data_IF_127101266789
#
_entry.id   IF_127101266789
#
_cell.length_a   1.000
_cell.length_b   1.000
_cell.length_c   1.000
_cell.angle_alpha   90.00
_cell.angle_beta   90.00
_cell.angle_gamma   90.00
#
_symmetry.space_group_name_H-M   'P 1'
#
loop_
_entity.id
_entity.type
_entity.pdbx_description
1 polymer ?
#
# COMPACT_ATOMS: atom_id res chain seq x y z
N UNK A 1 0.19 37.68 0.60
CA UNK A 1 0.91 36.51 0.55
C UNK A 1 0.66 35.73 0.01
N UNK A 2 1.19 35.88 -1.86
CA UNK A 2 0.08 34.65 -2.08
C UNK A 2 1.14 33.09 -2.05
N UNK A 3 -0.11 32.21 -1.85
CA UNK A 3 0.05 30.91 -1.61
C UNK A 3 0.28 29.96 -2.65
N UNK A 4 1.45 29.10 -2.90
CA UNK A 4 1.86 28.73 -4.07
C UNK A 4 0.98 27.37 -4.76
N UNK A 5 1.09 27.27 -5.76
CA UNK A 5 -0.13 26.12 -6.53
C UNK A 5 0.23 25.32 -6.37
N UNK A 6 -0.75 23.84 -5.68
CA UNK A 6 -0.50 22.88 -5.25
C UNK A 6 0.24 21.64 -6.38
N UNK A 7 0.89 21.28 -5.68
CA UNK A 7 2.35 20.28 -6.26
C UNK A 7 1.12 19.31 -6.29
N UNK A 8 0.81 18.63 -7.55
CA UNK A 8 0.50 17.35 -7.85
C UNK A 8 2.25 16.03 -7.74
N UNK A 9 2.28 15.83 -6.80
CA UNK A 9 2.85 14.39 -5.99
C UNK A 9 2.44 13.49 -7.35
N UNK A 10 3.53 13.42 -8.18
CA UNK A 10 3.94 12.63 -9.12
C UNK A 10 4.97 10.85 -7.94
N UNK A 11 3.80 10.19 -7.92
CA UNK A 11 4.45 8.73 -7.25
C UNK A 11 5.32 8.27 -8.03
N UNK A 12 6.81 8.78 -8.24
CA UNK A 12 7.64 7.93 -9.36
C UNK A 12 8.21 7.19 -8.04
N UNK A 13 7.76 5.95 -8.64
CA UNK A 13 8.11 4.40 -8.11
C UNK A 13 9.53 4.17 -8.61
N UNK A 14 10.89 4.53 -7.95
CA UNK A 14 12.27 4.06 -8.47
C UNK A 14 12.64 2.98 -8.26
N UNK A 15 12.50 2.08 -9.47
CA UNK A 15 13.06 0.21 -9.68
C UNK A 15 14.86 0.95 -9.86
N UNK A 16 15.10 0.55 -8.87
CA UNK A 16 17.00 0.47 -8.63
C UNK A 16 17.42 -0.14 -10.63
N UNK A 17 17.88 0.68 -11.45
CA UNK A 17 18.38 -0.23 -12.60
C UNK A 17 19.72 -1.52 -12.06
N UNK A 18 19.40 -2.80 -12.58
CA UNK A 18 20.23 -3.88 -12.24
C UNK A 18 21.92 -3.28 -12.97
N UNK A 19 22.94 -3.13 -12.36
CA UNK A 19 24.03 -3.14 -13.19
C UNK A 19 24.64 -4.57 -14.22
N UNK A 20 25.10 -3.91 -14.95
CA UNK A 20 25.49 -4.72 -16.01
C UNK A 20 26.48 -5.66 -15.46
N UNK A 21 26.39 -6.74 -15.31
CA UNK A 21 27.62 -7.54 -15.61
C UNK A 21 26.90 -9.05 -15.35
N UNK A 22 27.01 -9.97 -16.86
CA UNK A 22 26.96 -11.59 -16.44
C UNK A 22 25.36 -11.96 -16.92
N UNK A 23 26.41 -12.33 -18.45
CA UNK A 23 25.12 -13.44 -19.67
C UNK A 23 24.95 -15.21 -18.84
N UNK A 24 23.97 -14.53 -18.98
CA UNK A 24 23.31 -16.47 -18.73
C UNK A 24 22.14 -16.69 -19.58
N UNK A 25 22.02 -17.78 -20.26
CA UNK A 25 21.41 -17.73 -21.28
C UNK A 25 19.93 -18.41 -21.03
N UNK A 26 18.77 -17.62 -21.09
CA UNK A 26 17.69 -17.93 -20.73
C UNK A 26 16.75 -19.20 -21.50
N UNK A 27 16.29 -19.81 -21.31
CA UNK A 27 15.60 -20.81 -22.15
C UNK A 27 14.09 -20.19 -22.05
N UNK A 28 13.12 -19.94 -23.91
CA UNK A 28 12.22 -19.37 -24.33
C UNK A 28 11.33 -20.42 -23.83
N UNK A 29 10.55 -19.67 -22.38
CA UNK A 29 9.48 -20.47 -22.57
C UNK A 29 8.22 -19.78 -23.23
N UNK A 30 7.35 -20.31 -24.16
CA UNK A 30 6.68 -19.88 -25.13
C UNK A 30 5.25 -19.52 -24.18
N UNK A 31 5.51 -18.35 -23.85
CA UNK A 31 4.14 -17.43 -22.96
C UNK A 31 3.76 -16.65 -24.31
N UNK A 32 2.41 -16.69 -25.15
CA UNK A 32 1.95 -15.52 -26.07
C UNK A 32 2.37 -14.34 -25.53
N UNK A 33 3.19 -13.60 -25.73
CA UNK A 33 3.72 -12.15 -25.69
C UNK A 33 3.08 -11.74 -27.00
N UNK A 34 2.15 -10.58 -26.71
CA UNK A 34 1.54 -9.78 -28.12
C UNK A 34 2.49 -8.67 -27.39
N UNK A 35 3.76 -8.16 -27.91
CA UNK A 35 4.39 -7.21 -27.85
C UNK A 35 3.60 -5.79 -29.28
N UNK A 36 3.23 -5.13 -29.34
CA UNK A 36 3.24 -4.42 -30.35
C UNK A 36 2.03 -3.92 -31.14
N UNK A 37 0.79 -5.24 -31.01
CA UNK A 37 -0.33 -5.58 -31.88
C UNK A 37 -1.48 -4.61 -31.15
N UNK A 38 -1.62 -3.19 -31.57
CA UNK A 38 -3.30 -2.15 -31.32
C UNK A 38 -4.17 -3.80 -31.95
N UNK A 39 -4.51 -4.05 -30.85
CA UNK A 39 -6.20 -4.85 -31.87
C UNK A 39 -6.85 -3.90 -32.42
N UNK A 40 -7.54 -4.04 -34.00
CA UNK A 40 -8.29 -3.38 -33.85
C UNK A 40 -9.67 -3.32 -33.60
N UNK A 41 -9.57 -4.23 -32.34
CA UNK A 41 -11.01 -4.20 -31.58
C UNK A 41 -10.41 -4.85 -30.18
N UNK A 42 -10.96 -4.18 -29.32
CA UNK A 42 -10.72 -4.51 -27.81
C UNK A 42 -11.10 -5.86 -27.58
N UNK A 43 -9.85 -6.33 -26.11
CA UNK A 43 -10.29 -8.29 -25.87
C UNK A 43 -11.50 -7.73 -25.02
N UNK A 44 -12.36 -8.91 -25.29
CA UNK A 44 -13.49 -9.26 -24.63
C UNK A 44 -13.39 -10.13 -23.47
N UNK A 45 -13.41 -9.88 -21.92
CA UNK A 45 -13.21 -10.31 -20.63
C UNK A 45 -14.52 -10.12 -20.19
N UNK A 46 -14.60 -11.29 -18.94
CA UNK A 46 -15.44 -10.97 -17.83
C UNK A 46 -15.01 -10.13 -16.98
N UNK A 47 -13.43 -10.11 -16.41
CA UNK A 47 -12.90 -9.67 -15.85
C UNK A 47 -11.17 -8.73 -15.97
N UNK A 48 -11.46 -7.55 -15.93
CA UNK A 48 -10.18 -6.85 -16.18
C UNK A 48 -9.57 -6.21 -15.11
N UNK A 49 -8.57 -6.37 -14.73
CA UNK A 49 -7.07 -6.60 -13.82
C UNK A 49 -6.40 -5.28 -14.39
N UNK A 50 -6.87 -4.14 -13.90
CA UNK A 50 -5.81 -2.90 -13.89
C UNK A 50 -4.63 -2.37 -13.23
N UNK A 51 -3.61 -2.25 -13.75
CA UNK A 51 -2.41 -2.45 -12.85
C UNK A 51 -2.23 -3.84 -12.83
N UNK A 52 -0.63 -4.55 -12.91
CA UNK A 52 -0.24 -5.63 -12.62
C UNK A 52 0.85 -5.51 -11.30
N UNK A 53 0.55 -4.75 -10.47
CA UNK A 53 1.19 -4.78 -9.11
C UNK A 53 0.64 -5.97 -7.63
N UNK A 54 1.08 -5.78 -6.70
CA UNK A 54 1.01 -7.10 -5.26
C UNK A 54 -0.81 -7.02 -5.18
N UNK A 55 -1.60 -6.05 -5.59
CA UNK A 55 -3.36 -6.33 -5.35
C UNK A 55 -3.73 -7.33 -6.36
N UNK A 56 -3.61 -7.28 -7.85
CA UNK A 56 -3.44 -7.87 -8.78
C UNK A 56 -3.11 -9.18 -8.75
N UNK A 57 -1.66 -9.49 -8.05
CA UNK A 57 -1.30 -10.74 -7.82
C UNK A 57 -1.91 -11.75 -7.33
N UNK A 58 -2.64 -10.94 -6.06
CA UNK A 58 -3.09 -11.99 -5.02
C UNK A 58 -4.78 -11.59 -5.58
N UNK A 59 -5.05 -11.44 -6.04
CA UNK A 59 -6.71 -11.61 -6.82
C UNK A 59 -6.20 -12.53 -7.70
N UNK A 60 -5.32 -12.48 -8.25
CA UNK A 60 -4.99 -13.89 -9.47
C UNK A 60 -4.75 -15.18 -8.49
N UNK A 61 -4.00 -15.26 -7.68
CA UNK A 61 -4.30 -16.27 -6.61
C UNK A 61 -4.99 -16.65 -5.93
N UNK A 62 -6.04 -15.70 -5.36
CA UNK A 62 -7.33 -15.80 -5.00
C UNK A 62 -8.41 -16.92 -6.05
N UNK A 63 -8.28 -15.93 -7.43
CA UNK A 63 -9.25 -16.59 -8.28
C UNK A 63 -8.74 -18.23 -8.56
N UNK A 64 -7.18 -18.25 -8.33
CA UNK A 64 -6.69 -19.49 -9.24
C UNK A 64 -7.32 -20.65 -7.70
N UNK A 65 -7.03 -20.20 -6.80
CA UNK A 65 -7.70 -21.02 -5.46
C UNK A 65 -9.32 -21.55 -5.46
N UNK A 66 -9.80 -20.40 -5.96
CA UNK A 66 -11.14 -20.84 -6.40
C UNK A 66 -11.81 -21.48 -7.21
N UNK A 67 -10.45 -22.00 -7.99
CA UNK A 67 -10.62 -22.57 -8.96
C UNK A 67 -11.99 -21.99 -10.63
N UNK A 68 -11.34 -20.61 -10.53
CA UNK A 68 -12.07 -19.71 -11.33
C UNK A 68 -11.94 -19.35 -13.34
N UNK A 69 -11.30 -20.63 -13.59
CA UNK A 69 -10.53 -21.07 -14.50
C UNK A 69 -11.78 -20.74 -15.92
N UNK A 70 -12.81 -20.91 -15.65
CA UNK A 70 -13.87 -20.29 -17.00
C UNK A 70 -14.36 -19.32 -16.82
N UNK A 71 -13.44 -18.68 -15.92
CA UNK A 71 -13.52 -17.03 -16.06
C UNK A 71 -12.70 -16.15 -17.10
N UNK A 72 -12.64 -15.50 -17.87
CA UNK A 72 -12.27 -14.85 -18.63
C UNK A 72 -11.58 -13.59 -17.85
N UNK A 73 -10.44 -13.52 -17.94
CA UNK A 73 -9.50 -12.28 -17.07
C UNK A 73 -8.47 -11.74 -17.78
N UNK A 74 -8.48 -10.70 -17.99
CA UNK A 74 -7.83 -9.90 -18.92
C UNK A 74 -7.08 -8.80 -17.92
N UNK A 75 -5.33 -8.89 -18.07
CA UNK A 75 -4.62 -7.80 -17.31
C UNK A 75 -3.59 -6.97 -18.28
N UNK A 76 -4.10 -5.50 -17.67
CA UNK A 76 -3.64 -4.54 -18.49
C UNK A 76 -2.51 -3.92 -17.47
N UNK A 77 -1.45 -4.05 -17.85
CA UNK A 77 -0.30 -3.17 -17.19
C UNK A 77 1.18 -3.38 -18.36
N UNK A 78 1.76 -2.12 -18.18
CA UNK A 78 3.39 -1.78 -19.21
C UNK A 78 3.80 -2.65 -18.66
N UNK A 79 4.53 -2.90 -17.03
CA UNK A 79 5.44 -3.48 -17.00
C UNK A 79 5.08 -5.04 -16.07
N UNK A 80 5.22 -5.76 -17.17
CA UNK A 80 5.30 -7.57 -16.69
C UNK A 80 5.71 -7.81 -14.76
N UNK A 81 5.64 -7.87 -13.89
CA UNK A 81 6.28 -7.62 -12.72
C UNK A 81 7.06 -9.23 -12.58
N UNK A 82 7.98 -8.97 -12.38
CA UNK A 82 9.23 -10.20 -11.94
C UNK A 82 10.37 -9.74 -10.93
N UNK A 83 10.75 -11.20 -10.57
CA UNK A 83 11.69 -10.45 -9.09
C UNK A 83 11.43 -9.72 -7.97
N UNK A 84 12.46 -9.14 -7.61
CA UNK A 84 12.00 -8.52 -6.44
C UNK A 84 12.08 -6.76 -6.02
N UNK A 85 10.91 -6.00 -6.61
CA UNK A 85 10.76 -4.97 -6.47
C UNK A 85 10.56 -4.54 -5.19
N UNK A 86 9.44 -5.36 -4.17
CA UNK A 86 8.96 -5.15 -2.64
C UNK A 86 9.34 -6.09 -1.82
N UNK A 87 9.09 -5.40 -0.60
CA UNK A 87 9.02 -6.62 0.79
C UNK A 87 7.37 -6.15 1.64
N UNK A 88 6.85 -6.90 1.86
CA UNK A 88 5.65 -6.93 2.58
C UNK A 88 6.08 -7.68 4.03
N UNK A 89 5.81 -6.83 4.77
CA UNK A 89 5.66 -7.74 6.27
C UNK A 89 4.67 -7.76 7.00
N UNK A 90 4.09 -8.78 7.41
CA UNK A 90 2.94 -8.50 7.83
C UNK A 90 2.75 -9.33 9.50
N UNK A 91 1.73 -9.80 10.23
CA UNK A 91 1.20 -10.42 11.63
C UNK A 91 0.17 -11.63 10.68
N UNK A 92 0.43 -12.60 11.50
CA UNK A 92 -1.05 -13.49 11.19
C UNK A 92 -0.20 -14.67 12.00
N UNK A 93 -1.54 -15.77 12.41
CA UNK A 93 -1.54 -17.32 12.41
C UNK A 93 -0.35 -18.39 11.09
N UNK A 94 0.33 -19.02 11.90
CA UNK A 94 1.01 -19.95 11.15
C UNK A 94 0.07 -20.74 10.50
N UNK A 95 0.35 -21.64 9.10
CA UNK A 95 -0.61 -22.34 8.58
C UNK A 95 -1.29 -21.67 7.16
N UNK A 96 -0.59 -20.49 6.73
CA UNK A 96 -1.75 -20.01 5.97
C UNK A 96 -1.16 -19.99 4.54
N UNK A 97 -1.79 -19.91 3.13
CA UNK A 97 -1.43 -20.04 2.55
C UNK A 97 -0.36 -19.58 1.53
N UNK A 98 -0.10 -18.63 2.36
CA UNK A 98 1.88 -17.71 1.81
C UNK A 98 2.57 -18.65 2.61
N UNK A 99 2.33 -19.70 3.83
CA UNK A 99 3.77 -19.83 4.72
C UNK A 99 4.70 -20.24 3.53
N UNK A 100 4.47 -20.78 2.10
CA UNK A 100 5.38 -21.68 1.72
C UNK A 100 6.15 -20.47 0.67
N UNK A 101 5.45 -19.41 0.54
CA UNK A 101 6.26 -18.27 0.01
C UNK A 101 7.09 -17.22 0.87
N UNK A 102 7.18 -17.40 2.73
CA UNK A 102 7.68 -16.56 3.31
C UNK A 102 8.91 -16.87 3.20
N UNK A 103 9.84 -15.13 3.36
CA UNK A 103 11.33 -15.15 3.27
C UNK A 103 11.74 -15.69 4.46
N UNK A 104 11.16 -14.95 5.71
CA UNK A 104 11.31 -15.11 7.33
C UNK A 104 10.27 -14.93 7.90
N UNK A 105 10.01 -15.61 9.33
CA UNK A 105 8.89 -15.07 10.01
C UNK A 105 9.86 -15.35 11.85
N UNK A 106 9.05 -14.64 12.55
CA UNK A 106 9.48 -14.53 13.86
C UNK A 106 7.93 -14.38 14.97
N UNK A 107 8.21 -15.52 16.05
CA UNK A 107 7.45 -15.41 17.06
C UNK A 107 7.47 -14.37 18.16
N UNK A 108 8.82 -13.57 17.79
CA UNK A 108 8.89 -12.35 19.20
C UNK A 108 9.73 -11.64 18.14
N UNK A 109 9.32 -10.06 18.53
CA UNK A 109 9.53 -9.16 17.82
C UNK A 109 10.42 -8.10 19.13
N UNK A 110 10.95 -7.16 18.74
CA UNK A 110 11.84 -5.92 19.64
C UNK A 110 11.44 -4.83 19.28
N UNK A 111 11.02 -3.62 20.09
CA UNK A 111 10.76 -2.30 20.00
C UNK A 111 11.60 -1.52 20.45
N UNK A 112 12.88 -0.79 20.34
CA UNK A 112 13.44 -0.04 20.58
C UNK A 112 13.14 1.10 20.77
N UNK A 113 13.49 1.67 21.86
CA UNK A 113 13.41 3.46 22.54
C UNK A 113 14.76 3.45 23.03
N UNK A 114 14.97 5.09 23.09
CA UNK A 114 16.28 5.74 23.78
C UNK A 114 15.95 5.10 25.11
N UNK A 115 14.49 4.70 25.85
CA UNK A 115 14.77 4.19 27.40
C UNK A 115 14.94 2.38 27.42
N UNK A 116 14.85 2.19 26.08
CA UNK A 116 15.36 0.67 26.54
C UNK A 116 14.71 0.16 25.43
N UNK A 117 15.21 -1.46 25.18
CA UNK A 117 14.62 -2.41 24.25
C UNK A 117 13.36 -3.35 24.98
N UNK A 118 12.93 -3.64 24.39
CA UNK A 118 11.24 -4.46 24.69
C UNK A 118 10.88 -5.48 23.49
N UNK A 119 10.85 -6.91 24.12
CA UNK A 119 10.91 -8.38 23.50
C UNK A 119 9.53 -8.12 23.33
N UNK A 120 8.92 -8.41 22.20
CA UNK A 120 7.34 -8.51 22.12
C UNK A 120 6.76 -9.87 22.01
N UNK A 121 6.27 -10.96 22.60
CA UNK A 121 6.34 -11.99 22.00
C UNK A 121 4.98 -12.09 21.54
N UNK A 122 4.69 -12.79 20.08
CA UNK A 122 3.64 -12.37 19.53
C UNK A 122 2.69 -13.99 19.24
N UNK A 123 3.14 -14.84 20.23
CA UNK A 123 2.41 -15.97 19.81
C UNK A 123 0.52 -15.59 20.61
N UNK A 124 -0.35 -16.03 19.68
CA UNK A 124 -0.37 -17.48 18.93
C UNK A 124 0.26 -16.71 17.11
N UNK A 125 0.34 -15.26 17.09
CA UNK A 125 0.83 -15.12 16.30
C UNK A 125 2.03 -14.90 15.60
N UNK A 126 2.54 -14.30 14.56
CA UNK A 126 4.20 -14.33 13.91
C UNK A 126 3.94 -13.48 12.96
N UNK A 127 5.38 -12.74 12.93
CA UNK A 127 5.49 -11.39 12.16
C UNK A 127 5.94 -12.04 10.98
N UNK A 128 5.65 -11.95 10.03
CA UNK A 128 6.09 -12.68 8.73
C UNK A 128 6.86 -11.73 7.59
N UNK A 129 8.08 -12.04 6.73
CA UNK A 129 8.33 -11.18 5.74
C UNK A 129 8.50 -12.07 4.18
N UNK A 130 7.45 -11.45 3.42
CA UNK A 130 7.54 -12.20 2.11
C UNK A 130 7.95 -11.38 0.93
N UNK A 131 9.02 -11.73 0.25
CA UNK A 131 9.30 -10.97 -1.05
C UNK A 131 8.40 -10.88 -2.28
N UNK A 132 8.76 -9.97 -2.91
CA UNK A 132 7.52 -10.04 -3.79
C UNK A 132 7.52 -10.54 -5.52
N UNK A 133 9.19 -11.48 -5.36
CA UNK A 133 9.04 -12.49 -6.54
C UNK A 133 8.51 -13.86 -6.27
N UNK A 134 8.36 -14.32 -5.17
CA UNK A 134 7.42 -15.51 -4.76
C UNK A 134 6.17 -15.45 -5.14
N UNK A 135 5.59 -13.98 -5.21
CA UNK A 135 4.22 -13.76 -4.93
C UNK A 135 3.59 -13.37 -6.65
N UNK A 136 4.74 -12.75 -7.37
CA UNK A 136 4.51 -12.49 -8.99
C UNK A 136 4.63 -14.01 -9.82
N UNK A 137 5.23 -15.21 -9.12
CA UNK A 137 5.70 -16.31 -9.38
C UNK A 137 4.07 -17.21 -9.38
N UNK A 138 4.18 -16.72 -8.26
CA UNK A 138 3.07 -17.70 -7.97
C UNK A 138 1.49 -16.54 -9.06
N UNK A 139 1.40 -15.53 -8.72
CA UNK A 139 0.50 -14.56 -10.02
C UNK A 139 0.51 -15.15 -11.56
N UNK A 140 2.28 -15.58 -11.46
CA UNK A 140 2.32 -16.26 -13.38
C UNK A 140 1.65 -17.09 -13.05
N UNK A 141 1.76 -18.46 -12.36
CA UNK A 141 1.07 -19.63 -12.64
C UNK A 141 -0.30 -19.73 -12.25
N UNK A 142 -1.10 -18.86 -11.80
CA UNK A 142 -2.41 -18.70 -11.76
C UNK A 142 -2.66 -18.25 -12.99
N UNK A 143 -2.26 -16.84 -14.10
CA UNK A 143 -2.72 -16.72 -15.01
C UNK A 143 -2.22 -17.72 -15.86
N UNK A 144 -1.35 -18.49 -15.66
CA UNK A 144 -1.54 -19.51 -16.77
C UNK A 144 -2.42 -20.61 -16.61
N UNK A 145 -2.95 -21.03 -15.43
CA UNK A 145 -3.76 -22.26 -15.52
C UNK A 145 -5.81 -21.45 -15.71
N UNK A 146 -5.39 -20.00 -15.52
CA UNK A 146 -6.76 -19.65 -16.06
C UNK A 146 -7.15 -18.91 -17.46
N UNK A 147 -5.95 -19.06 -18.20
CA UNK A 147 -5.80 -18.46 -19.78
C UNK A 147 -6.18 -17.24 -19.60
N UNK A 148 -5.21 -16.04 -18.48
CA UNK A 148 -5.51 -14.84 -18.76
C UNK A 148 -4.68 -14.44 -19.92
N UNK A 149 -5.10 -13.24 -20.44
CA UNK A 149 -4.96 -12.25 -21.23
C UNK A 149 -4.22 -10.81 -20.82
N UNK A 150 -2.56 -11.43 -21.17
CA UNK A 150 -1.88 -9.71 -20.86
C UNK A 150 -2.02 -9.12 -21.66
N UNK A 151 -2.28 -7.54 -21.61
CA UNK A 151 -1.89 -6.39 -22.44
C UNK A 151 -0.91 -5.55 -21.71
N UNK A 152 0.48 -5.33 -22.38
CA UNK A 152 1.66 -4.69 -22.28
C UNK A 152 1.61 -3.31 -22.16
N UNK A 153 0.35 -2.75 -21.99
CA UNK A 153 0.10 -1.07 -22.08
C UNK A 153 -0.37 -0.41 -21.25
N UNK A 154 -0.05 0.72 -21.13
CA UNK A 154 -0.16 1.82 -19.71
C UNK A 154 -1.99 2.08 -20.14
N UNK A 155 -2.86 1.77 -18.80
CA UNK A 155 -3.61 2.14 -18.98
C UNK A 155 -4.46 3.73 -18.56
N UNK A 156 -5.45 4.06 -19.86
CA UNK A 156 -5.75 5.51 -19.51
C UNK A 156 -7.40 5.53 -18.38
N UNK A 157 -8.10 5.85 -19.25
CA UNK A 157 -9.68 5.65 -18.82
C UNK A 157 -10.08 4.71 -18.69
N UNK A 158 -10.78 4.52 -17.87
CA UNK A 158 -12.15 3.56 -17.38
C UNK A 158 -13.07 4.04 -17.80
N UNK A 159 -14.18 3.57 -19.03
CA UNK A 159 -15.19 3.72 -19.51
C UNK A 159 -16.32 2.88 -19.08
N UNK A 160 -17.55 3.18 -18.21
CA UNK A 160 -18.39 2.34 -17.60
C UNK A 160 -19.58 2.89 -18.16
N UNK A 161 -20.62 1.75 -19.30
CA UNK A 161 -21.58 2.36 -19.50
C UNK A 161 -22.79 1.48 -18.97
N UNK A 162 -22.54 1.13 -17.50
CA UNK A 162 -23.87 0.69 -16.51
C UNK A 162 -23.67 -1.41 -16.66
N UNK A 163 -23.67 -1.52 -17.96
CA UNK A 163 -23.17 -3.38 -18.30
C UNK A 163 -21.61 -3.40 -18.48
N UNK A 164 -20.97 -3.13 -18.71
CA UNK A 164 -19.49 -3.37 -19.10
C UNK A 164 -18.62 -2.16 -18.89
N UNK A 165 -17.45 -2.23 -18.68
CA UNK A 165 -16.23 -1.46 -18.79
C UNK A 165 -15.46 -1.54 -20.01
N UNK A 166 -14.85 -0.75 -20.47
CA UNK A 166 -14.18 -0.24 -21.76
C UNK A 166 -12.81 0.47 -21.03
N UNK A 167 -12.23 0.01 -20.74
CA UNK A 167 -10.24 0.12 -20.34
C UNK A 167 -9.80 0.67 -21.95
N UNK A 168 -9.21 1.76 -21.27
CA UNK A 168 -8.36 2.34 -22.72
C UNK A 168 -7.44 2.59 -22.47
N UNK A 169 -5.95 2.72 -23.46
CA UNK A 169 -5.13 3.57 -23.21
C UNK A 169 -4.76 4.80 -22.65
N UNK A 170 -3.97 5.71 -22.98
CA UNK A 170 -3.69 7.36 -22.30
C UNK A 170 -3.97 7.96 -23.68
N UNK A 171 -4.07 7.45 -25.41
CA UNK A 171 -4.53 7.95 -26.12
C UNK A 171 -6.04 7.54 -26.53
N UNK A 172 -6.62 6.61 -25.54
CA UNK A 172 -7.98 6.99 -26.24
C UNK A 172 -8.71 5.37 -26.53
N UNK A 173 -7.89 4.83 -26.86
CA UNK A 173 -7.94 3.36 -27.79
C UNK A 173 -8.49 2.23 -26.98
N UNK A 174 -9.45 1.61 -27.18
CA UNK A 174 -9.84 0.74 -26.33
C UNK A 174 -9.11 -0.81 -26.25
N UNK A 175 -9.00 -0.98 -25.22
CA UNK A 175 -7.77 -2.45 -25.06
C UNK A 175 -8.53 -3.00 -24.50
N UNK A 176 -9.56 -3.69 -23.26
CA UNK A 176 -10.49 -4.55 -22.86
C UNK A 176 -11.91 -3.66 -22.75
N UNK A 177 -12.61 -4.93 -23.62
CA UNK A 177 -14.33 -4.32 -23.01
C UNK A 177 -14.18 -5.38 -21.91
N UNK A 178 -14.93 -5.51 -20.31
CA UNK A 178 -15.52 -6.32 -19.09
C UNK A 178 -16.49 -6.21 -19.10
N UNK A 179 -16.65 -7.30 -18.27
CA UNK A 179 -17.96 -6.98 -17.50
C UNK A 179 -17.90 -6.13 -15.90
N UNK A 180 -16.64 -6.48 -15.49
CA UNK A 180 -15.85 -5.71 -14.42
C UNK A 180 -14.63 -5.17 -14.08
N UNK A 181 -13.87 -4.63 -13.72
CA UNK A 181 -12.72 -3.99 -14.03
C UNK A 181 -12.72 -3.46 -12.44
N UNK A 182 -11.29 -4.04 -12.27
CA UNK A 182 -10.57 -3.80 -10.97
C UNK A 182 -9.61 -2.91 -10.83
N UNK A 183 -9.54 -1.84 -10.52
CA UNK A 183 -8.39 -0.97 -10.88
C UNK A 183 -7.23 -0.51 -9.58
N UNK A 184 -6.10 -1.09 -9.28
CA UNK A 184 -5.24 -1.24 -8.42
C UNK A 184 -4.13 0.07 -9.03
N UNK A 185 -4.06 0.84 -9.86
CA UNK A 185 -2.86 2.13 -10.02
C UNK A 185 -2.95 2.93 -8.88
N UNK A 186 -2.35 3.55 -8.32
CA UNK A 186 -1.95 4.20 -7.47
C UNK A 186 -3.19 5.19 -8.00
N UNK A 187 -3.60 6.38 -6.66
CA UNK A 187 -4.70 7.38 -7.13
C UNK A 187 -4.67 8.33 -5.97
N UNK A 188 -4.57 9.43 -5.76
CA UNK A 188 -4.70 10.14 -4.87
C UNK A 188 -5.68 9.78 -4.22
N UNK A 189 -6.34 9.99 -3.05
CA UNK A 189 -7.12 10.33 -2.00
C UNK A 189 -8.30 11.88 -2.92
N UNK A 190 -9.69 11.08 -3.37
CA UNK A 190 -11.05 11.98 -3.96
C UNK A 190 -10.99 13.56 -3.61
N UNK A 191 -10.32 13.41 -2.25
CA UNK A 191 -10.36 15.43 -1.47
C UNK A 191 -8.99 15.17 -1.08
N UNK A 192 -8.31 16.25 -0.72
CA UNK A 192 -7.09 16.39 0.21
C UNK A 192 -7.75 15.92 2.05
N UNK A 193 -7.03 15.21 2.42
CA UNK A 193 -7.56 15.04 4.16
C UNK A 193 -7.09 16.17 4.86
N UNK A 194 -7.34 16.63 6.26
CA UNK A 194 -7.33 17.14 7.10
C UNK A 194 -6.15 17.20 7.41
N UNK A 195 -5.46 15.51 7.56
CA UNK A 195 -3.78 15.84 7.96
C UNK A 195 -3.58 14.20 6.83
N UNK A 196 -2.75 14.82 6.25
CA UNK A 196 -1.73 14.14 5.02
C UNK A 196 -0.28 14.08 5.44
N UNK A 197 0.14 13.18 6.05
CA UNK A 197 1.49 12.39 5.71
C UNK A 197 1.97 11.34 4.67
N UNK A 198 3.36 11.23 5.30
CA UNK A 198 3.49 10.06 3.82
C UNK A 198 4.74 8.85 4.80
N UNK A 199 4.13 8.16 5.33
CA UNK A 199 4.98 6.74 5.26
C UNK A 199 6.20 6.31 4.28
N UNK A 200 7.16 7.13 4.11
CA UNK A 200 8.26 7.17 3.60
C UNK A 200 9.50 6.05 3.50
N UNK A 201 10.61 5.35 3.13
CA UNK A 201 11.13 4.31 3.61
C UNK A 201 12.59 4.45 2.59
N UNK A 202 13.67 3.73 2.94
CA UNK A 202 14.74 3.43 2.10
C UNK A 202 15.06 2.07 3.00
N UNK A 203 14.98 0.84 2.32
CA UNK A 203 15.59 -0.19 2.84
C UNK A 203 16.97 -0.74 2.09
N UNK A 204 17.92 -1.27 2.68
CA UNK A 204 19.07 -1.90 2.22
C UNK A 204 19.40 -3.65 2.59
N UNK A 205 18.85 -4.11 1.91
CA UNK A 205 19.40 -5.61 1.44
C UNK A 205 20.44 -5.64 2.39
N UNK A 206 21.19 -6.28 2.86
CA UNK A 206 23.09 -5.87 3.42
C UNK A 206 23.02 -7.75 3.82
N UNK A 207 24.21 -8.02 3.22
CA UNK A 207 25.15 -9.00 3.10
C UNK A 207 26.23 -8.63 4.13
N UNK A 208 26.83 -9.55 5.24
CA UNK A 208 27.51 -9.55 5.60
C UNK A 208 28.52 -10.87 5.74
N UNK A 209 30.01 -10.46 5.87
CA UNK A 209 31.00 -11.40 5.71
C UNK A 209 31.20 -12.28 7.02
N UNK A 210 30.70 -12.27 8.36
CA UNK A 210 30.41 -12.74 8.99
C UNK A 210 29.41 -12.20 9.83
N UNK A 211 28.83 -13.40 10.57
CA UNK A 211 27.30 -13.24 11.55
C UNK A 211 27.33 -12.32 12.33
N UNK A 212 26.52 -11.42 12.11
CA UNK A 212 25.88 -9.69 12.18
C UNK A 212 24.52 -9.22 12.74
N UNK A 213 23.32 -10.68 12.14
CA UNK A 213 22.04 -10.20 12.52
C UNK A 213 21.74 -11.28 13.63
N UNK A 214 20.59 -11.12 14.71
CA UNK A 214 19.71 -12.12 15.28
C UNK A 214 18.72 -12.39 14.64
N UNK A 215 18.67 -13.93 13.72
CA UNK A 215 17.91 -14.89 12.96
C UNK A 215 16.29 -15.08 13.92
N UNK A 216 16.69 -14.91 14.73
CA UNK A 216 15.19 -15.43 15.91
C UNK A 216 14.56 -14.64 16.11
N UNK A 217 14.95 -13.12 16.01
CA UNK A 217 14.25 -11.73 16.04
C UNK A 217 14.26 -10.53 15.15
N UNK A 218 12.85 -10.24 14.82
CA UNK A 218 12.66 -9.07 13.94
C UNK A 218 12.88 -7.72 14.65
N UNK A 219 13.37 -6.75 14.38
CA UNK A 219 13.70 -5.55 14.75
C UNK A 219 12.23 -4.43 14.57
N UNK A 220 10.49 -4.53 15.03
CA UNK A 220 9.57 -3.89 14.40
C UNK A 220 10.04 -2.26 14.15
N UNK A 221 10.21 -2.03 15.37
CA UNK A 221 10.39 -0.14 14.94
C UNK A 221 11.06 -0.32 16.54
N UNK A 222 12.55 0.35 15.44
CA UNK A 222 13.64 1.30 16.76
C UNK A 222 13.57 2.61 16.49
N UNK A 223 12.98 3.16 17.88
CA UNK A 223 13.18 4.75 17.94
C UNK A 223 14.71 5.16 17.80
N UNK A 224 15.67 5.08 18.09
CA UNK A 224 17.05 5.64 18.15
C UNK A 224 17.45 6.51 17.55
N UNK A 225 16.87 6.25 15.78
CA UNK A 225 16.99 6.83 14.65
C UNK A 225 16.63 8.56 14.98
N UNK A 226 17.58 9.17 14.43
CA UNK A 226 17.17 11.10 15.05
C UNK A 226 16.09 11.33 14.45
N UNK A 227 15.09 11.89 15.91
CA UNK A 227 13.78 11.91 15.15
C UNK A 227 13.29 13.49 14.19
N UNK A 228 12.52 13.30 13.36
CA UNK A 228 11.94 15.09 12.80
C UNK A 228 11.68 15.84 13.45
N UNK A 229 11.62 17.20 12.84
CA UNK A 229 10.93 18.01 14.15
C UNK A 229 9.54 17.65 14.11
N UNK A 230 9.01 17.22 12.93
CA UNK A 230 7.30 16.87 12.47
C UNK A 230 7.48 15.97 11.65
N UNK A 231 6.88 14.75 12.66
CA UNK A 231 6.98 13.27 12.27
C UNK A 231 7.39 12.11 13.40
N UNK A 232 7.63 11.29 13.00
CA UNK A 232 8.30 10.22 13.70
C UNK A 232 9.32 9.12 13.02
N UNK A 233 10.48 8.64 13.12
CA UNK A 233 11.78 8.16 12.41
C UNK A 233 11.47 6.67 13.10
N UNK A 234 12.05 5.69 12.80
CA UNK A 234 12.37 4.23 13.28
C UNK A 234 13.18 3.27 12.16
N UNK A 235 13.99 2.65 12.48
CA UNK A 235 14.11 1.83 12.06
C UNK A 235 13.75 0.08 11.85
N UNK A 236 13.83 -0.46 11.28
CA UNK A 236 13.51 -1.88 10.91
C UNK A 236 14.64 -2.38 11.12
N UNK A 237 14.82 -4.27 11.20
CA UNK A 237 15.94 -4.69 11.13
C UNK A 237 14.89 -6.24 10.90
N UNK A 238 14.75 -6.82 9.55
CA UNK A 238 14.23 -7.97 9.14
C UNK A 238 15.39 -9.01 9.16
N UNK A 239 15.95 -10.17 9.70
CA UNK A 239 17.03 -10.63 9.31
C UNK A 239 16.25 -12.04 8.59
N UNK A 240 16.62 -12.29 7.45
CA UNK A 240 16.96 -13.83 6.33
C UNK A 240 17.28 -15.13 7.66
N UNK A 241 18.62 -14.41 7.73
CA UNK A 241 19.51 -15.52 8.72
C UNK A 241 20.41 -14.51 8.86
N UNK A 242 21.73 -14.93 10.31
CA UNK A 242 22.85 -14.81 10.86
C UNK A 242 23.55 -13.55 9.97
N UNK A 243 23.50 -13.76 8.01
CA UNK A 243 24.81 -12.38 7.82
C UNK A 243 23.75 -11.76 6.30
N UNK A 244 22.45 -11.95 6.45
CA UNK A 244 21.54 -11.30 5.19
C UNK A 244 20.16 -11.17 6.18
N UNK A 245 20.03 -9.82 5.42
CA UNK A 245 18.90 -8.61 6.36
C UNK A 245 18.67 -7.96 5.59
N UNK A 246 17.26 -7.56 5.71
CA UNK A 246 16.63 -6.08 5.38
C UNK A 246 16.99 -5.31 6.18
N UNK A 247 18.08 -4.13 6.25
CA UNK A 247 17.75 -3.00 7.26
C UNK A 247 16.96 -1.83 6.67
N UNK A 248 16.04 -1.04 6.99
CA UNK A 248 15.21 -0.32 6.77
C UNK A 248 15.59 1.20 7.59
N UNK A 249 15.25 2.33 7.30
CA UNK A 249 15.05 3.65 7.73
C UNK A 249 13.68 4.35 7.29
N UNK A 250 12.99 3.98 8.11
CA UNK A 250 11.29 4.66 7.79
C UNK A 250 11.33 5.53 8.58
N UNK A 251 10.03 6.78 8.06
CA UNK A 251 9.54 8.15 8.67
C UNK A 251 8.12 8.46 8.15
N UNK A 252 7.85 8.76 9.02
CA UNK A 252 6.15 9.30 9.20
C UNK A 252 6.34 10.71 9.01
N UNK A 253 5.94 11.61 7.89
CA UNK A 253 6.13 12.93 7.92
C UNK A 253 5.22 13.58 6.79
N UNK A 254 5.07 14.74 6.90
CA UNK A 254 4.49 15.46 5.79
C UNK A 254 5.39 15.50 3.74
N UNK A 255 6.60 15.34 4.08
CA UNK A 255 7.76 15.02 2.98
C UNK A 255 8.50 14.02 3.03
N UNK A 256 9.27 13.79 1.87
CA UNK A 256 10.12 13.00 1.51
C UNK A 256 11.47 13.28 1.66
N UNK A 257 12.30 12.34 1.94
CA UNK A 257 13.95 12.68 2.08
C UNK A 257 14.54 12.96 0.95
N UNK A 258 15.94 13.37 0.53
CA UNK A 258 16.82 13.75 -0.62
C UNK A 258 16.85 11.81 -1.02
N UNK A 259 17.69 11.11 -1.68
CA UNK A 259 18.50 10.24 -1.89
C UNK A 259 19.84 9.96 -0.72
N UNK A 260 20.38 11.45 -0.96
CA UNK A 260 21.81 11.64 -0.07
C UNK A 260 21.28 11.58 1.48
N UNK A 261 19.82 12.18 2.22
CA UNK A 261 18.99 12.41 3.16
C UNK A 261 18.84 10.43 3.77
N UNK A 262 18.30 9.72 2.84
CA UNK A 262 18.16 8.33 3.30
C UNK A 262 19.13 7.63 3.36
N UNK A 263 20.47 7.99 2.14
CA UNK A 263 21.51 7.05 2.34
C UNK A 263 22.16 7.53 3.75
N UNK A 264 22.10 8.95 4.43
CA UNK A 264 22.83 9.59 5.69
C UNK A 264 22.05 8.29 6.72
N UNK A 265 20.85 8.52 6.66
CA UNK A 265 20.06 8.09 7.91
C UNK A 265 20.29 6.41 8.01
N UNK A 266 20.06 5.63 7.20
CA UNK A 266 20.80 4.10 6.66
C UNK A 266 22.08 4.09 7.53
N UNK A 267 23.45 4.90 7.29
CA UNK A 267 24.31 4.67 7.73
C UNK A 267 24.66 5.22 9.11
N UNK A 268 23.59 6.03 9.59
CA UNK A 268 24.03 6.41 10.83
C UNK A 268 22.98 5.62 11.94
N UNK A 269 21.89 4.55 11.16
CA UNK A 269 21.22 3.44 11.72
C UNK A 269 21.99 2.34 11.94
N UNK A 270 22.64 2.09 10.59
CA UNK A 270 23.64 1.05 10.77
C UNK A 270 24.86 0.95 11.87
N UNK A 271 25.21 2.14 11.78
CA UNK A 271 26.15 2.87 13.46
C UNK A 271 25.40 2.40 15.12
N UNK A 272 24.11 2.39 14.62
CA UNK A 272 23.24 2.85 15.87
C UNK A 272 23.33 1.03 16.46
N UNK A 273 23.05 -0.03 15.60
CA UNK A 273 23.20 -1.01 15.36
C UNK A 273 24.48 -2.04 15.97
N UNK A 274 25.20 -0.80 15.95
CA UNK A 274 27.04 -1.46 16.07
C UNK A 274 27.63 -2.37 14.68
N UNK A 275 26.92 -1.95 13.38
CA UNK A 275 26.90 -2.76 12.48
C UNK A 275 28.31 -2.24 11.39
N UNK A 276 29.63 -3.02 11.49
CA UNK A 276 30.45 -2.08 10.73
C UNK A 276 30.06 -2.34 9.22
N UNK A 277 29.87 -1.31 8.60
CA UNK A 277 29.32 -1.15 6.79
C UNK A 277 30.83 -1.65 6.09
N UNK A 278 32.08 -1.39 6.72
CA UNK A 278 33.05 -1.94 5.69
C UNK A 278 33.04 -3.61 5.51
N UNK A 279 32.62 -4.33 6.53
CA UNK A 279 32.10 -5.88 6.52
C UNK A 279 30.82 -5.98 5.72
N UNK A 280 29.86 -5.23 5.76
CA UNK A 280 28.97 -5.20 4.37
C UNK A 280 28.28 -5.07 3.75
N UNK A 281 27.72 -5.74 2.13
CA UNK A 281 27.08 -5.66 0.93
C UNK A 281 26.42 -4.91 0.89
N UNK A 282 25.86 -3.57 0.00
CA UNK A 282 24.22 -3.77 -0.48
C UNK A 282 23.89 -4.77 -1.34
N UNK A 283 23.16 -5.36 -1.01
CA UNK A 283 23.19 -6.19 -2.41
C UNK A 283 21.68 -5.43 -3.47
N UNK A 284 20.77 -5.21 -2.46
CA UNK A 284 19.50 -4.97 -3.45
C UNK A 284 19.26 -3.67 -2.30
N UNK A 285 17.98 -2.69 -2.88
CA UNK A 285 17.50 -1.00 -2.55
C UNK A 285 16.63 -1.26 -2.85
N UNK A 286 15.39 -0.87 -1.71
CA UNK A 286 13.82 -0.69 -1.50
C UNK A 286 13.44 0.67 -1.73
N UNK A 287 12.54 1.37 -2.05
CA UNK A 287 12.45 2.63 -1.76
C UNK A 287 10.55 2.39 -1.39
N UNK A 288 10.06 3.13 -0.99
CA UNK A 288 8.37 3.31 -1.11
C UNK A 288 8.28 4.70 -0.48
N UNK A 289 7.04 5.07 -0.97
CA UNK A 289 6.27 6.15 -0.39
C UNK A 289 4.55 5.70 0.01
N UNK A 290 3.93 5.57 1.25
CA UNK A 290 2.61 5.57 1.03
C UNK A 290 2.11 6.48 1.89
N UNK A 291 0.88 6.82 1.24
CA UNK A 291 0.09 8.10 1.32
C UNK A 291 -0.74 7.34 3.04
N UNK A 292 -0.24 8.57 3.89
CA UNK A 292 -1.23 8.64 5.56
C UNK A 292 -2.17 9.43 5.54
N UNK A 293 -3.67 9.62 5.21
CA UNK A 293 -4.27 10.67 5.04
C UNK A 293 -5.35 9.87 5.55
N UNK A 294 -6.31 10.77 6.32
CA UNK A 294 -7.71 10.82 6.34
C UNK A 294 -8.98 10.94 5.17
N UNK A 295 -7.97 11.79 3.99
CA UNK A 295 -8.90 11.69 2.77
C UNK A 295 -9.38 10.66 2.49
N UNK A 296 -10.53 10.52 1.98
CA UNK A 296 -11.60 10.08 1.23
C UNK A 296 -10.97 9.23 0.15
N UNK A 297 -10.72 7.60 0.20
CA UNK A 297 -10.33 7.02 -1.54
C UNK A 297 -12.01 6.45 -1.45
N UNK A 298 -11.94 6.55 -2.92
CA UNK A 298 -13.31 6.12 -3.46
C UNK A 298 -13.19 4.21 -4.13
N UNK A 299 -14.03 3.73 -3.19
CA UNK A 299 -13.48 1.95 -3.48
C UNK A 299 -14.29 1.64 -4.84
N UNK A 300 -15.24 2.15 -5.18
CA UNK A 300 -16.19 2.19 -6.25
C UNK A 300 -16.67 3.50 -6.79
N UNK A 301 -15.71 3.72 -8.04
CA UNK A 301 -16.39 5.18 -8.65
C UNK A 301 -17.55 4.81 -10.18
N UNK A 302 -17.55 4.14 -10.17
CA UNK A 302 -18.73 3.84 -10.97
C UNK A 302 -19.09 1.91 -10.78
N UNK A 303 -20.41 1.95 -10.89
CA UNK A 303 -21.05 0.85 -11.18
C UNK A 303 -20.34 -1.01 -11.26
N UNK A 304 -19.20 -0.44 -11.96
CA UNK A 304 -18.32 -1.66 -13.21
C UNK A 304 -17.36 -1.39 -12.21
N UNK A 305 -16.55 -0.54 -11.90
CA UNK A 305 -15.44 -0.51 -11.81
C UNK A 305 -15.22 -0.17 -9.89
N UNK A 306 -14.27 -1.05 -9.85
CA UNK A 306 -13.67 -1.28 -8.13
C UNK A 306 -12.35 -0.90 -8.66
N UNK A 307 -11.98 -0.45 -7.00
CA UNK A 307 -10.47 0.51 -7.18
C UNK A 307 -10.04 -0.76 -5.43
N UNK A 308 -8.82 -1.62 -6.31
CA UNK A 308 -8.04 -2.07 -4.60
C UNK A 308 -7.20 -1.90 -4.46
N UNK A 309 -5.90 -2.39 -3.67
CA UNK A 309 -5.13 -1.63 -2.73
C UNK A 309 -4.89 -0.48 -2.25
N UNK A 310 -4.05 0.19 -1.80
CA UNK A 310 -4.08 1.61 -1.64
C UNK A 310 -5.32 2.70 -2.40
N UNK A 311 -5.42 2.74 -4.05
CA UNK A 311 -6.42 3.33 -4.33
C UNK A 311 -7.59 3.18 -3.69
N UNK A 312 -8.06 2.01 -3.62
CA UNK A 312 -9.72 1.05 -2.70
C UNK A 312 -9.49 1.52 -1.08
N UNK A 313 -8.36 2.17 -0.49
CA UNK A 313 -8.80 2.31 0.99
C UNK A 313 -8.19 1.59 1.77
N UNK A 314 -7.17 0.20 0.95
CA UNK A 314 -6.40 -0.78 1.99
C UNK A 314 -5.23 -0.15 3.00
N UNK A 315 -4.51 1.11 2.39
CA UNK A 315 -3.86 1.23 2.99
C UNK A 315 -4.41 2.51 4.59
N UNK A 316 -3.84 1.69 6.33
CA UNK A 316 -4.24 2.02 6.97
C UNK A 316 -3.88 3.38 7.11
N UNK A 317 -4.68 4.65 7.31
CA UNK A 317 -3.97 6.00 7.64
C UNK A 317 -3.19 6.25 8.57
N UNK A 318 -3.03 6.04 9.74
CA UNK A 318 -1.84 6.07 10.59
C UNK A 318 -0.78 5.38 10.78
N UNK A 319 -0.74 3.87 10.27
CA UNK A 319 0.59 3.73 10.12
C UNK A 319 0.79 3.31 8.31
N UNK A 320 0.22 3.40 7.50
CA UNK A 320 0.43 2.95 6.18
C UNK A 320 -0.17 1.30 6.10
N UNK A 321 -0.02 0.36 6.82
CA UNK A 321 0.18 -0.74 6.86
C UNK A 321 -1.48 -1.08 5.98
N UNK A 322 -0.46 -1.99 4.82
CA UNK A 322 -1.61 -2.49 3.66
C UNK A 322 -1.81 -3.60 3.17
N UNK A 323 -0.82 -4.47 3.67
CA UNK A 323 -0.62 -5.99 2.68
C UNK A 323 -2.13 -6.73 3.67
N UNK A 324 -1.98 -6.86 4.48
CA UNK A 324 -3.28 -7.55 5.01
C UNK A 324 -4.69 -7.34 4.53
N UNK A 325 -4.83 -5.74 4.31
CA UNK A 325 -6.17 -5.61 3.67
C UNK A 325 -5.91 -6.04 2.17
N UNK A 326 -4.89 -5.80 1.51
CA UNK A 326 -5.15 -5.89 0.11
C UNK A 326 -5.42 -7.82 -0.13
N UNK A 327 -4.61 -8.77 1.18
CA UNK A 327 -5.11 -10.30 1.12
C UNK A 327 -6.97 -10.27 1.42
N UNK A 328 -7.24 -9.86 2.53
CA UNK A 328 -8.45 -10.01 2.71
C UNK A 328 -9.47 -9.11 1.13
N UNK A 329 -9.06 -8.69 0.73
CA UNK A 329 -10.03 -7.92 -0.79
C UNK A 329 -9.36 -8.69 -1.58
N UNK A 330 -8.87 -9.35 -2.07
CA UNK A 330 -8.39 -10.00 -3.13
C UNK A 330 -9.10 -11.59 -2.60
N UNK A 331 -9.24 -12.34 -1.56
CA UNK A 331 -10.28 -12.90 -1.33
C UNK A 331 -11.75 -12.82 -1.18
N UNK A 332 -12.50 -11.67 -0.74
CA UNK A 332 -13.24 -11.69 -0.85
C UNK A 332 -13.58 -11.30 -2.54
N UNK A 333 -12.76 -11.11 -3.12
CA UNK A 333 -12.88 -10.91 -4.59
C UNK A 333 -13.21 -11.85 -5.07
N UNK A 334 -12.48 -12.91 -5.10
CA UNK A 334 -12.51 -14.26 -5.75
C UNK A 334 -14.13 -15.12 -5.30
N UNK A 335 -14.00 -14.99 -3.82
CA UNK A 335 -15.20 -15.89 -3.19
C UNK A 335 -16.29 -14.87 -3.78
N UNK A 336 -16.53 -13.80 -4.07
CA UNK A 336 -17.83 -13.10 -4.40
C UNK A 336 -18.11 -13.87 -6.17
N UNK A 337 -16.68 -13.64 -6.45
CA UNK A 337 -17.11 -14.03 -8.21
C UNK A 337 -17.22 -15.43 -8.09
N UNK A 338 -16.59 -16.49 -7.36
CA UNK A 338 -17.10 -17.36 -7.13
C UNK A 338 -18.58 -18.05 -6.73
N UNK A 339 -19.32 -17.31 -6.37
CA UNK A 339 -20.64 -17.32 -5.88
C UNK A 339 -21.56 -16.12 -6.60
N UNK A 340 -21.35 -16.15 -7.75
CA UNK A 340 -21.72 -15.27 -9.02
C UNK A 340 -22.19 -14.00 -8.66
N UNK A 341 -21.24 -13.03 -7.18
CA UNK A 341 -21.85 -12.03 -6.60
C UNK A 341 -21.35 -10.77 -7.21
N UNK A 342 -21.28 -9.48 -7.52
CA UNK A 342 -19.89 -8.18 -7.91
C UNK A 342 -19.53 -8.34 -7.17
N UNK A 343 -17.83 -8.59 -7.53
CA UNK A 343 -16.34 -8.28 -7.21
C UNK A 343 -16.58 -7.15 -6.28
N UNK A 344 -16.87 -6.48 -5.54
CA UNK A 344 -16.84 -5.58 -4.82
C UNK A 344 -16.65 -6.33 -3.25
N UNK A 345 -15.14 -5.62 -2.72
CA UNK A 345 -15.12 -5.85 -1.24
C UNK A 345 -15.35 -4.72 -0.67
N UNK A 346 -16.28 -5.52 1.03
CA UNK A 346 -16.24 -4.68 2.20
C UNK A 346 -14.87 -3.82 2.32
N UNK A 347 -15.61 -2.25 2.52
CA UNK A 347 -14.28 -1.70 3.42
C UNK A 347 -13.44 -2.18 4.19
N UNK A 348 -11.71 -1.86 3.63
CA UNK A 348 -11.10 -2.58 4.35
C UNK A 348 -10.84 -2.46 5.95
N UNK A 349 -11.58 -1.12 6.27
CA UNK A 349 -11.44 -0.83 8.20
C UNK A 349 -12.81 -0.22 8.33
N UNK A 350 -13.21 -0.70 9.57
CA UNK A 350 -14.46 -0.30 10.09
C UNK A 350 -14.39 1.85 10.53
N UNK A 351 -15.31 1.74 10.17
CA UNK A 351 -15.51 3.66 10.46
C UNK A 351 -15.29 4.46 11.61
N UNK A 352 -15.03 3.09 13.13
CA UNK A 352 -14.34 3.38 14.01
C UNK A 352 -12.96 3.59 13.92
N UNK A 353 -12.09 2.68 13.08
CA UNK A 353 -10.83 2.84 13.08
C UNK A 353 -10.44 3.65 12.18
N UNK A 354 -11.18 4.21 11.22
CA UNK A 354 -10.64 5.02 10.16
C UNK A 354 -10.62 6.47 11.29
N UNK A 355 -11.75 7.14 11.79
CA UNK A 355 -11.51 7.85 13.07
C UNK A 355 -11.15 8.16 13.96
N UNK A 356 -10.41 6.87 14.33
CA UNK A 356 -9.45 6.82 15.82
C UNK A 356 -7.93 7.05 14.64
N UNK A 357 -7.97 6.49 13.65
CA UNK A 357 -6.45 6.82 12.87
C UNK A 357 -6.51 8.22 12.56
N UNK A 358 -8.10 9.00 12.40
CA UNK A 358 -7.90 10.42 11.87
C UNK A 358 -7.45 11.19 13.15
N UNK A 359 -7.84 11.26 13.71
CA UNK A 359 -7.43 11.60 15.17
C UNK A 359 -5.87 11.57 15.63
N UNK A 360 -5.42 10.33 15.70
CA UNK A 360 -3.95 10.04 15.82
C UNK A 360 -2.89 10.64 14.73
N UNK A 361 -3.44 11.03 13.17
CA UNK A 361 -2.83 11.36 12.64
C UNK A 361 -2.70 13.06 13.32
N UNK A 362 -3.96 13.33 13.43
CA UNK A 362 -3.84 14.99 13.79
C UNK A 362 -3.25 15.43 14.50
N UNK A 363 -2.93 14.23 15.92
CA UNK A 363 -2.49 14.50 16.94
C UNK A 363 -0.83 14.72 16.98
N UNK A 364 -0.46 13.58 15.75
CA UNK A 364 0.82 13.65 15.77
C UNK A 364 1.37 15.08 14.95
N UNK A 365 0.32 15.33 13.84
CA UNK A 365 0.46 16.22 13.20
C UNK A 365 0.30 18.15 14.25
N UNK A 366 -0.26 17.71 14.70
CA UNK A 366 -0.16 19.14 15.72
C UNK A 366 0.31 19.01 16.84
N UNK A 367 1.57 18.34 16.84
CA UNK A 367 2.42 17.90 18.26
C UNK A 367 1.71 18.10 19.50
N UNK A 368 0.45 17.38 19.41
CA UNK A 368 -0.04 16.72 21.02
C UNK A 368 0.38 15.82 21.55
N UNK A 369 0.73 14.89 20.66
CA UNK A 369 1.60 13.73 21.67
C UNK A 369 3.07 13.48 20.33
N UNK A 370 4.01 13.13 21.25
CA UNK A 370 5.36 13.19 20.71
C UNK A 370 5.45 11.51 19.94
N UNK A 371 5.90 11.52 18.59
CA UNK A 371 5.35 9.88 17.79
C UNK A 371 6.39 9.01 18.57
N UNK A 372 7.50 9.18 19.07
CA UNK A 372 8.23 7.98 20.14
C UNK A 372 7.16 7.56 21.63
N UNK A 373 6.42 8.59 22.30
CA UNK A 373 6.16 8.22 23.47
C UNK A 373 4.65 7.66 23.00
N UNK A 374 4.15 8.57 21.51
CA UNK A 374 2.51 7.53 21.01
C UNK A 374 2.91 6.12 20.76
N UNK A 375 3.89 5.56 20.30
CA UNK A 375 4.07 4.22 20.30
C UNK A 375 4.96 3.27 21.80
N UNK A 376 5.17 3.70 22.17
CA UNK A 376 6.04 3.66 23.58
C UNK A 376 4.36 3.16 24.36
N UNK A 377 3.73 4.22 24.92
CA UNK A 377 2.49 3.91 25.61
C UNK A 377 1.57 2.45 24.63
N UNK A 378 1.27 2.65 23.79
CA UNK A 378 0.58 1.92 22.73
C UNK A 378 1.27 0.65 22.83
N UNK A 379 2.53 0.13 23.03
CA UNK A 379 3.34 -1.33 23.42
C UNK A 379 3.28 -1.31 24.47
N UNK A 380 3.57 -0.23 25.36
CA UNK A 380 3.76 -0.71 27.19
C UNK A 380 2.31 -0.94 27.64
N UNK A 381 1.19 -0.61 27.50
CA UNK A 381 -0.07 -0.40 28.21
C UNK A 381 -1.00 -1.31 27.41
N UNK A 382 -0.55 -2.20 26.26
CA UNK A 382 -1.66 -3.53 25.91
C UNK A 382 -0.65 -4.68 25.76
N UNK A 383 -1.22 -5.17 25.66
CA UNK A 383 -0.69 -7.12 24.83
C UNK A 383 -0.60 -7.17 23.67
N UNK A 384 0.94 -7.36 23.42
CA UNK A 384 1.18 -7.63 21.83
C UNK A 384 0.26 -7.85 20.60
N UNK A 385 -0.44 -8.76 20.99
CA UNK A 385 -2.02 -8.92 20.52
C UNK A 385 -3.03 -8.41 20.33
N UNK A 386 -2.84 -7.75 21.04
CA UNK A 386 -4.30 -6.46 20.68
C UNK A 386 -3.70 -5.68 20.17
N UNK A 387 -2.18 -5.28 20.09
CA UNK A 387 -1.98 -4.13 19.56
C UNK A 387 -1.83 -4.70 17.90
N UNK A 388 -1.22 -5.82 18.04
CA UNK A 388 -1.22 -6.13 16.29
C UNK A 388 -2.80 -6.31 15.78
N UNK A 389 -4.06 -6.65 16.51
CA UNK A 389 -4.93 -7.05 16.16
C UNK A 389 -5.64 -5.71 15.37
N UNK A 390 -5.23 -4.28 16.59
CA UNK A 390 -5.71 -2.75 16.37
C UNK A 390 -4.71 -2.44 15.21
N UNK A 391 -4.17 -2.95 14.88
CA UNK A 391 -3.18 -2.60 13.66
C UNK A 391 -3.79 -2.93 12.19
N UNK A 392 -4.63 -3.63 12.54
CA UNK A 392 -4.97 -4.33 10.96
C UNK A 392 -6.45 -4.63 11.53
N UNK A 393 -6.98 -3.64 12.13
CA UNK A 393 -8.63 -3.02 12.50
C UNK A 393 -9.54 -4.13 12.62
N UNK A 394 -8.76 -5.38 13.56
CA UNK A 394 -9.50 -6.64 13.83
C UNK A 394 -9.96 -6.33 15.02
N UNK A 395 -9.60 -5.46 16.22
CA UNK A 395 -10.30 -5.50 17.26
C UNK A 395 -11.66 -5.52 17.52
N UNK A 396 -12.08 -5.47 18.27
CA UNK A 396 -13.62 -5.40 19.29
C UNK A 396 -13.72 -3.74 19.85
N UNK A 397 -15.22 -3.13 19.83
CA UNK A 397 -15.24 -1.57 20.14
C UNK A 397 -14.67 -1.97 21.44
N UNK A 398 -14.96 -2.77 22.37
CA UNK A 398 -13.82 -2.80 24.05
C UNK A 398 -12.36 -3.03 23.64
N UNK A 399 -11.72 -3.54 22.85
CA UNK A 399 -10.52 -3.76 22.90
C UNK A 399 -10.13 -2.26 22.34
N UNK A 400 -10.76 -1.45 21.38
CA UNK A 400 -10.35 -0.19 21.05
C UNK A 400 -10.20 0.65 22.20
N UNK A 401 -11.35 0.65 22.76
CA UNK A 401 -11.39 1.75 24.04
C UNK A 401 -10.50 1.37 24.99
N UNK A 402 -10.10 0.36 25.18
CA UNK A 402 -9.07 -0.11 26.03
C UNK A 402 -7.61 0.52 25.49
N UNK A 403 -7.35 0.16 24.08
CA UNK A 403 -5.92 1.12 23.40
C UNK A 403 -6.35 2.73 22.79
N UNK A 404 -7.38 3.00 23.27
CA UNK A 404 -7.33 4.52 23.40
C UNK A 404 -7.18 4.93 24.59
N UNK A 405 -7.81 4.19 25.78
CA UNK A 405 -6.92 4.77 26.88
C UNK A 405 -5.54 4.31 27.59
N UNK A 406 -4.64 3.83 26.56
CA UNK A 406 -3.63 3.42 26.60
C UNK A 406 -2.87 4.83 26.24
N UNK A 407 -3.25 5.46 25.31
CA UNK A 407 -2.60 7.06 24.79
C UNK A 407 -2.92 7.94 25.70
N UNK A 408 -2.74 9.14 25.16
CA UNK A 408 -2.61 10.29 26.51
C UNK A 408 -3.68 10.90 26.23
N UNK A 409 -4.77 10.55 27.34
CA UNK A 409 -5.80 11.42 26.94
C UNK A 409 -6.17 12.59 26.91
N UNK A 410 -5.60 13.45 27.63
CA UNK A 410 -5.62 15.16 27.59
C UNK A 410 -5.34 15.86 25.92
N UNK A 411 -4.03 15.49 25.67
CA UNK A 411 -3.57 15.76 24.17
C UNK A 411 -4.44 15.30 23.21
N UNK A 412 -5.26 13.94 23.17
CA UNK A 412 -5.71 13.31 22.21
C UNK A 412 -6.99 13.96 21.95
N UNK A 413 -8.09 14.80 23.42
CA UNK A 413 -9.11 15.28 23.31
C UNK A 413 -9.00 16.78 22.93
N UNK A 414 -7.58 17.01 22.79
CA UNK A 414 -7.65 18.17 22.03
C UNK A 414 -7.74 18.34 20.91
N UNK A 415 -7.25 17.02 20.25
CA UNK A 415 -6.94 16.61 18.68
C UNK A 415 -8.69 16.06 18.59
N UNK A 416 -9.52 15.70 18.97
CA UNK A 416 -10.66 15.12 18.80
C UNK A 416 -11.78 16.72 18.77
N UNK A 417 -11.66 17.65 19.63
CA UNK A 417 -12.36 19.00 20.03
C UNK A 417 -12.23 19.49 18.74
N UNK A 418 -10.57 19.71 18.21
CA UNK A 418 -10.41 20.60 16.75
C UNK A 418 -10.86 19.62 15.74
N UNK A 419 -10.87 18.17 15.86
CA UNK A 419 -11.75 17.56 14.81
C UNK A 419 -13.36 17.69 14.38
N UNK A 420 -13.83 18.18 15.58
CA UNK A 420 -15.42 18.24 15.60
C UNK A 420 -15.39 19.30 15.20
N UNK A 421 -15.38 20.54 15.69
CA UNK A 421 -15.03 22.28 15.26
C UNK A 421 -14.79 22.49 14.15
N UNK A 422 -14.10 21.73 13.39
CA UNK A 422 -13.59 21.48 11.72
C UNK A 422 -14.46 21.21 11.11
N UNK A 423 -15.27 19.93 11.86
CA UNK A 423 -16.51 19.33 10.89
C UNK A 423 -17.82 20.39 11.25
N UNK A 424 -17.79 21.05 11.99
CA UNK A 424 -19.04 21.96 12.00
C UNK A 424 -18.62 23.25 11.57
N UNK A 425 -17.61 23.61 10.91
CA UNK A 425 -17.04 25.03 10.12
C UNK A 425 -17.30 24.27 8.66
N UNK A 426 -16.95 23.27 8.23
CA UNK A 426 -17.12 22.52 7.07
C UNK A 426 -18.57 22.03 6.51
N UNK A 427 -19.38 22.05 7.43
CA UNK A 427 -20.84 21.88 7.76
C UNK A 427 -21.47 23.14 7.22
N UNK A 428 -21.23 23.88 7.79
CA UNK A 428 -20.88 25.92 7.55
C UNK A 428 -20.67 27.03 6.49
N UNK A 429 -19.42 26.43 6.17
CA UNK A 429 -19.18 26.79 4.64
C UNK A 429 -19.44 25.81 3.57
N UNK A 430 -19.93 25.25 3.51
CA UNK A 430 -20.81 24.62 2.09
C UNK A 430 -21.21 25.66 1.42
N UNK A 431 -20.64 25.93 0.28
CA UNK A 431 -21.03 26.82 -0.76
C UNK A 431 -22.16 26.23 -1.14
N UNK A 432 -23.13 26.87 -1.97
CA UNK A 432 -24.28 26.41 -2.44
C UNK A 432 -23.45 25.47 -3.66
N UNK A 433 -24.61 24.66 -4.36
CA UNK A 433 -24.03 24.31 -5.47
C UNK A 433 -23.99 25.12 -6.84
N UNK A 434 -22.88 25.55 -6.97
CA UNK A 434 -22.88 26.05 -8.37
C UNK A 434 -23.70 25.58 -9.29
N UNK A 435 -24.62 26.89 -9.87
CA UNK A 435 -25.66 26.70 -11.13
C UNK A 435 -25.44 26.33 -11.80
N UNK A 436 -26.38 25.32 -12.66
CA UNK A 436 -25.99 24.79 -13.60
C UNK A 436 -25.78 25.93 -14.78
N UNK A 437 -24.64 25.75 -15.72
CA UNK A 437 -24.14 26.44 -16.59
C UNK A 437 -25.31 26.10 -17.92
N UNK A 438 -25.88 27.86 -18.38
CA UNK A 438 -26.86 27.26 -19.58
C UNK A 438 -26.57 26.49 -20.29
N UNK A 439 -27.61 25.45 -20.88
CA UNK A 439 -26.92 24.97 -22.76
C UNK A 439 -26.88 26.55 -23.07
N UNK A 440 -25.97 26.44 -24.59
CA UNK A 440 -25.67 27.57 -25.17
C UNK A 440 -26.33 26.64 -26.25
N UNK A 441 -27.53 27.41 -26.43
CA UNK A 441 -28.21 27.10 -27.89
C UNK A 441 -28.03 26.64 -29.19
N UNK A 442 -28.45 26.44 -29.70
CA UNK A 442 -27.79 26.43 -31.39
C UNK A 442 -27.70 28.08 -32.22
N UNK A 443 -26.53 28.22 -32.47
CA UNK A 443 -25.83 29.14 -33.16
C UNK A 443 -26.72 28.93 -34.40
N UNK A 444 -27.91 29.95 -34.60
CA UNK A 444 -28.56 30.16 -36.38
C UNK A 444 -26.91 30.73 -37.10
N UNK A 445 -26.92 29.98 -38.26
CA UNK A 445 -26.73 30.35 -39.28
C UNK A 445 -27.17 31.22 -40.00
N UNK A 446 -26.41 31.98 -40.25
CA UNK A 446 -26.83 33.21 -40.84
C UNK A 446 -26.07 33.71 -42.39
N UNK A 447 -27.55 33.71 -43.20
CA UNK A 447 -26.80 34.16 -44.61
C UNK A 447 -26.08 35.15 -44.59
N UNK A 448 -25.02 34.75 -45.64
CA UNK A 448 -24.29 35.93 -46.39
C UNK A 448 -24.37 35.78 -48.02
N UNK A 449 -25.13 36.89 -48.72
CA UNK A 449 -25.61 36.95 -49.48
C UNK A 449 -25.22 38.58 -49.76
N UNK A 450 -24.08 38.50 -51.05
CA UNK A 450 -24.08 39.63 -52.07
C UNK A 450 -22.16 39.36 -52.05
#
# INVERSE_FOLDING_TARGET
MSVPPSSVIHLRIYAARPGRDGGSRAAAVSGVWQRGRVHATPVEADLALVGGGGAASLVLAALDRHDLTGLRVAVVDPVHKRGQDRTWAFWGAPGGDLDPLLSASWSEVDVVTPAGRRVLPLTPLRYAMLRSGPVYDRAAAAERRLGTVRIGAPAGALADDGDRVTVHDPEGRPLVRAGWALDSRPRPPARPGRTSWLQHFRGWWLAADRPTFDPGRAVLMDFRTPQPVRGVSFGYVLPVDARYALVEYTEFGPAVLTDAGYDAALRGYAGLLGVDLAGLRVREMENGVIPMTDGPFVPRPSPRVVRLGTAGGATRPSTGFTFSAMLRQAEQVAGALAAGRPPAPAPAYPRRHRWMDAVALRALDRGHVGGVEFFERLFDRNPPERVLRFLDGATSPSEDLAVMRSSPLLPMTGAVLGDAVDRLRGRLCRDPAPAPVPEAGPRAAGQAGS
#
